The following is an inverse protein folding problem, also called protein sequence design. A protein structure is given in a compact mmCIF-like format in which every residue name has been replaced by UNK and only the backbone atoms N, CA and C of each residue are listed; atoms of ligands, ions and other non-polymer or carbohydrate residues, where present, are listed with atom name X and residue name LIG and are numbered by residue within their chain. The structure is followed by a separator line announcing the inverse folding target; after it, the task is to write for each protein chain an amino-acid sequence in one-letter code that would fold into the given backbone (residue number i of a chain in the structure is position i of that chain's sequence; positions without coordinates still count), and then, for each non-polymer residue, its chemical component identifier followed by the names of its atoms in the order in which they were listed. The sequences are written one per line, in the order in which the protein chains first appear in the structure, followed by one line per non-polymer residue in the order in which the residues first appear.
data_IF_761191553304
#
_entry.id   IF_761191553304
#
_cell.length_a   1.000
_cell.length_b   1.000
_cell.length_c   1.000
_cell.angle_alpha   90.00
_cell.angle_beta   90.00
_cell.angle_gamma   90.00
#
_symmetry.space_group_name_H-M   'P 1'
#
loop_
_entity.id
_entity.type
_entity.pdbx_description
1 polymer ?
#
# COMPACT_ATOMS: atom_id res chain seq x y z
N UNK A 1 -4.28 -4.31 4.86
CA UNK A 1 -2.76 -3.64 4.56
C UNK A 1 -2.80 -3.39 5.81
N UNK A 2 -3.05 -2.13 6.05
CA UNK A 2 -2.22 -1.11 7.41
C UNK A 2 -1.62 -1.84 8.40
N UNK A 3 -2.52 -2.50 9.15
CA UNK A 3 -2.53 -3.40 10.29
C UNK A 3 -1.16 -4.61 9.74
N UNK A 4 -1.21 -4.58 9.06
CA UNK A 4 0.07 -5.82 8.45
C UNK A 4 1.61 -5.05 8.10
N UNK A 5 1.44 -3.88 8.49
CA UNK A 5 2.55 -3.15 7.92
C UNK A 5 3.01 -2.46 9.10
N UNK A 6 2.04 -1.37 10.23
CA UNK A 6 2.62 -0.81 11.09
C UNK A 6 2.04 -1.32 12.56
N UNK A 7 1.12 -2.56 12.45
CA UNK A 7 0.40 -3.16 13.69
C UNK A 7 1.81 -4.36 13.97
N UNK A 8 1.07 -4.91 15.33
CA UNK A 8 1.90 -5.64 16.01
C UNK A 8 2.01 -7.49 15.11
N UNK A 9 1.09 -7.75 14.10
CA UNK A 9 1.39 -8.69 13.44
C UNK A 9 1.54 -8.80 11.69
N UNK A 10 3.10 -8.63 11.46
CA UNK A 10 3.68 -8.44 10.37
C UNK A 10 3.00 -9.50 9.42
N UNK A 11 3.68 -9.59 7.97
CA UNK A 11 3.46 -10.89 6.80
C UNK A 11 4.74 -11.13 6.65
N UNK A 12 4.90 -11.97 6.00
CA UNK A 12 6.44 -12.79 5.54
C UNK A 12 6.39 -12.28 4.06
N UNK A 13 5.28 -11.70 3.65
CA UNK A 13 5.68 -11.21 2.27
C UNK A 13 6.53 -9.88 2.24
N UNK A 14 6.62 -9.31 3.17
CA UNK A 14 7.18 -8.26 3.44
C UNK A 14 8.42 -7.98 4.26
N UNK A 15 8.23 -8.69 5.74
CA UNK A 15 9.21 -9.02 6.30
C UNK A 15 10.60 -9.66 5.98
N UNK A 16 10.51 -10.66 4.98
CA UNK A 16 11.75 -11.60 4.28
C UNK A 16 12.36 -11.01 3.35
N UNK A 17 11.62 -9.53 2.46
CA UNK A 17 12.63 -8.74 1.96
C UNK A 17 13.99 -8.88 2.18
N UNK A 18 14.99 -8.90 1.79
CA UNK A 18 16.58 -8.47 2.47
C UNK A 18 16.93 -7.43 2.20
N UNK A 19 16.53 -7.18 1.31
CA UNK A 19 16.68 -4.98 0.58
C UNK A 19 16.43 -4.38 1.72
N UNK A 20 16.67 -3.66 2.51
CA UNK A 20 15.85 -2.46 3.52
C UNK A 20 15.25 -1.52 2.81
N UNK A 21 15.92 -1.00 1.49
CA UNK A 21 15.28 -0.09 1.03
C UNK A 21 14.13 -0.48 -0.21
N UNK A 22 14.41 -1.75 -0.47
CA UNK A 22 13.07 -2.08 -1.28
C UNK A 22 12.36 -2.47 -0.07
N UNK A 23 12.16 -2.89 0.78
CA UNK A 23 11.47 -3.40 2.03
C UNK A 23 10.60 -1.77 2.50
N UNK A 24 11.57 -0.92 2.85
CA UNK A 24 10.85 0.34 3.34
C UNK A 24 9.70 0.66 2.33
N UNK A 25 10.40 0.72 0.58
CA UNK A 25 9.61 1.49 -0.78
C UNK A 25 8.13 0.25 -0.80
N UNK A 26 8.30 -0.99 -0.34
CA UNK A 26 7.12 -1.78 0.00
C UNK A 26 6.20 -1.66 0.56
N UNK A 27 6.65 -1.48 2.44
CA UNK A 27 5.70 -0.70 3.52
C UNK A 27 5.30 0.44 2.56
N UNK A 28 5.86 1.38 2.13
CA UNK A 28 5.55 2.65 1.76
C UNK A 28 3.65 2.27 0.69
N UNK A 29 4.48 1.96 -0.53
CA UNK A 29 3.57 1.35 -1.24
C UNK A 29 2.15 0.59 -0.44
N UNK A 30 2.50 -0.50 0.32
CA UNK A 30 1.13 -0.83 1.12
C UNK A 30 0.31 -0.01 1.81
N UNK A 31 0.94 0.83 2.50
CA UNK A 31 0.33 2.03 3.18
C UNK A 31 -0.72 2.95 2.28
N UNK A 32 0.34 3.42 1.51
CA UNK A 32 -0.27 4.24 0.78
C UNK A 32 -1.42 4.10 -0.07
N UNK A 33 -1.81 2.62 -0.61
CA UNK A 33 -2.58 1.68 -1.25
C UNK A 33 -3.50 1.46 -0.24
N UNK A 34 -3.50 1.04 0.86
CA UNK A 34 -4.49 1.05 2.58
C UNK A 34 -5.50 2.79 2.53
N UNK A 35 -4.69 2.78 2.22
CA UNK A 35 -4.81 4.47 2.53
C UNK A 35 -6.25 5.06 1.73
N UNK A 36 -5.73 5.05 0.22
CA UNK A 36 -6.33 5.47 -0.78
C UNK A 36 -7.40 4.44 -0.94
N UNK A 37 -7.76 3.03 -0.42
CA UNK A 37 -8.93 1.86 -0.46
C UNK A 37 -10.00 2.67 0.47
N UNK A 38 -9.10 3.01 1.79
CA UNK A 38 -10.27 3.40 3.27
C UNK A 38 -11.15 4.89 2.49
N UNK A 39 -10.35 5.39 2.35
CA UNK A 39 -10.85 6.65 1.63
C UNK A 39 -12.02 6.65 0.89
N UNK A 40 -11.56 5.95 -0.41
CA UNK A 40 -12.65 6.26 -1.45
C UNK A 40 -13.22 4.37 -1.54
N UNK A 41 -13.19 3.70 -1.25
CA UNK A 41 -14.02 2.28 -1.36
C UNK A 41 -16.16 2.83 -1.62
N UNK A 42 -16.26 4.06 -1.24
CA UNK A 42 -17.73 3.59 -1.63
C UNK A 42 -17.79 4.25 -3.07
N UNK A 43 -16.86 4.84 -3.57
CA UNK A 43 -16.73 5.04 -4.97
C UNK A 43 -16.50 4.25 -5.85
N UNK A 44 -15.97 3.07 -5.28
CA UNK A 44 -15.39 2.24 -6.27
C UNK A 44 -16.78 1.21 -7.00
N UNK A 45 -17.05 1.27 -7.98
CA UNK A 45 -18.52 0.56 -9.17
C UNK A 45 -17.54 -1.08 -9.51
N UNK A 46 -16.61 -1.45 -10.04
CA UNK A 46 -15.61 -2.18 -10.50
C UNK A 46 -14.84 -2.67 -9.71
N UNK A 47 -13.79 -3.71 -10.62
CA UNK A 47 -12.45 -4.23 -10.48
C UNK A 47 -11.96 -3.59 -11.05
N UNK A 48 -12.14 -3.01 -11.94
CA UNK A 48 -11.41 -2.04 -12.86
C UNK A 48 -10.81 -0.50 -12.27
N UNK A 49 -11.85 -0.18 -11.49
CA UNK A 49 -11.48 0.74 -10.60
C UNK A 49 -10.44 0.63 -9.61
N UNK A 50 -10.69 -0.10 -9.40
CA UNK A 50 -9.76 -0.81 -7.90
C UNK A 50 -8.50 -1.21 -8.59
N UNK A 51 -8.34 -1.74 -9.92
CA UNK A 51 -6.69 -1.60 -10.35
C UNK A 51 -6.16 -0.39 -10.17
N UNK A 52 -7.07 0.70 -11.07
CA UNK A 52 -6.93 2.30 -11.60
C UNK A 52 -6.08 3.01 -10.16
N UNK A 53 -7.26 2.56 -9.47
CA UNK A 53 -6.95 3.30 -7.91
C UNK A 53 -5.31 2.89 -7.23
N UNK A 54 -5.26 1.70 -7.69
CA UNK A 54 -3.77 1.02 -6.86
C UNK A 54 -2.53 1.43 -7.77
N UNK A 55 -2.80 1.84 -9.28
CA UNK A 55 -1.94 1.98 -10.34
C UNK A 55 -1.41 3.65 -9.88
N UNK A 56 -3.34 4.84 -9.42
CA UNK A 56 -2.86 6.13 -9.39
C UNK A 56 -1.79 6.21 -8.23
N UNK A 57 -2.28 5.27 -6.57
CA UNK A 57 -2.08 5.13 -5.37
C UNK A 57 -0.38 4.98 -5.21
N UNK A 58 0.57 3.94 -6.21
CA UNK A 58 1.34 3.15 -6.19
C UNK A 58 2.45 4.33 -7.49
N UNK A 59 2.04 5.76 -8.27
CA UNK A 59 2.72 6.24 -8.99
C UNK A 59 3.17 7.65 -8.32
N UNK A 60 2.70 7.58 -7.09
CA UNK A 60 3.15 8.68 -6.37
C UNK A 60 4.79 8.23 -5.66
N UNK A 61 5.67 8.60 -6.54
CA UNK A 61 7.47 8.96 -5.82
C UNK A 61 7.55 10.09 -5.14
N UNK A 62 7.43 9.78 -4.28
CA UNK A 62 7.69 10.78 -3.07
C UNK A 62 6.82 11.25 -2.30
N UNK A 63 6.17 10.45 -0.99
CA UNK A 63 5.77 11.80 -0.29
C UNK A 63 6.81 11.59 0.77
N UNK A 64 7.67 12.12 1.45
CA UNK A 64 8.30 12.48 2.32
C UNK A 64 6.85 12.24 3.63
N UNK A 65 6.58 11.83 4.19
CA UNK A 65 6.49 11.92 5.79
C UNK A 65 7.43 11.87 6.60
#
# INVERSE_FOLDING_TARGET
MIRRIVGLSHVADIETIADDQAREAAQRKALAIGKQLVLNHRGLQSGADFISLIHMATTFKGVSL
#
